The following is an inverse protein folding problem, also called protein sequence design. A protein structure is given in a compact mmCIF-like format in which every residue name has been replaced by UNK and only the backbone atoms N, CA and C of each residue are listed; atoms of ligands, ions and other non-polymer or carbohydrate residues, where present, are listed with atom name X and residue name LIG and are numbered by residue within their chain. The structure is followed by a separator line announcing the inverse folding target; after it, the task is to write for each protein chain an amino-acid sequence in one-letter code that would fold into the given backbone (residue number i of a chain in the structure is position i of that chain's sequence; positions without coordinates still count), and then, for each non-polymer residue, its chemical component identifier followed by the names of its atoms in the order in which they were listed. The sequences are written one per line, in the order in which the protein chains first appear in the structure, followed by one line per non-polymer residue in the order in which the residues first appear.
data_IF_399900393008
#
_entry.id   IF_399900393008
#
_cell.length_a   1.000
_cell.length_b   1.000
_cell.length_c   1.000
_cell.angle_alpha   90.00
_cell.angle_beta   90.00
_cell.angle_gamma   90.00
#
_symmetry.space_group_name_H-M   'P 1'
#
loop_
_entity.id
_entity.type
_entity.pdbx_description
1 polymer ?
#
# COMPACT_ATOMS: atom_id res chain seq x y z
N UNK A 1 1.93 14.88 -10.60
CA UNK A 1 1.67 13.60 -10.97
C UNK A 1 2.79 12.59 -11.18
N UNK A 2 3.96 12.94 -10.78
CA UNK A 2 5.14 11.88 -10.62
C UNK A 2 4.48 10.94 -9.49
N UNK A 3 4.62 11.43 -8.44
CA UNK A 3 3.50 10.46 -7.08
C UNK A 3 2.41 9.61 -7.75
N UNK A 4 1.43 10.19 -8.32
CA UNK A 4 0.43 8.95 -8.57
C UNK A 4 0.73 7.83 -9.76
N UNK A 5 1.89 8.55 -10.09
CA UNK A 5 2.64 7.43 -11.57
C UNK A 5 3.28 6.68 -10.53
N UNK A 6 4.20 6.84 -9.51
CA UNK A 6 4.84 5.60 -8.96
C UNK A 6 3.84 4.76 -8.19
N UNK A 7 2.65 5.50 -7.51
CA UNK A 7 1.32 4.96 -6.68
C UNK A 7 0.88 3.48 -7.71
N UNK A 8 0.68 4.06 -8.88
CA UNK A 8 -0.01 3.42 -9.82
C UNK A 8 1.25 2.15 -10.17
N UNK A 9 2.17 2.54 -10.31
CA UNK A 9 3.35 1.24 -10.46
C UNK A 9 3.40 0.30 -9.13
N UNK A 10 3.25 0.50 -8.31
CA UNK A 10 3.43 -0.23 -6.87
C UNK A 10 2.17 -0.73 -7.02
N UNK A 11 1.06 -0.17 -7.32
CA UNK A 11 -0.07 -0.86 -7.47
C UNK A 11 -0.40 -2.17 -8.66
N UNK A 12 0.62 -1.64 -9.50
CA UNK A 12 0.44 -2.95 -10.29
C UNK A 12 1.71 -3.94 -10.54
N UNK A 13 2.19 -4.09 -9.45
CA UNK A 13 3.57 -5.11 -9.54
C UNK A 13 3.10 -5.49 -8.16
N UNK A 14 2.41 -5.35 -7.23
CA UNK A 14 1.65 -5.48 -6.10
C UNK A 14 0.25 -7.12 -6.67
N UNK A 15 -0.03 -6.17 -7.87
CA UNK A 15 -1.45 -6.70 -8.38
C UNK A 15 -0.68 -8.42 -8.99
N UNK A 16 0.48 -8.10 -10.17
CA UNK A 16 0.77 -9.32 -10.35
C UNK A 16 1.75 -9.92 -9.31
N UNK A 17 2.17 -9.77 -8.61
CA UNK A 17 3.13 -11.05 -7.58
C UNK A 17 1.80 -11.53 -6.71
N UNK A 18 0.77 -11.05 -6.51
CA UNK A 18 -0.47 -11.36 -5.50
C UNK A 18 -0.56 -12.87 -5.91
N UNK A 19 -0.92 -13.11 -6.84
CA UNK A 19 -1.04 -15.07 -6.87
C UNK A 19 0.23 -16.09 -6.62
N UNK A 20 1.20 -15.40 -6.51
CA UNK A 20 2.70 -16.26 -5.78
C UNK A 20 2.60 -16.02 -4.65
N UNK A 21 2.21 -14.90 -3.71
CA UNK A 21 2.27 -14.03 -2.71
C UNK A 21 1.22 -15.53 -1.88
N UNK A 22 -0.09 -15.34 -2.31
CA UNK A 22 -0.68 -16.62 -2.11
C UNK A 22 -0.52 -18.33 -2.51
N UNK A 23 0.00 -18.21 -2.97
CA UNK A 23 0.59 -19.31 -3.33
C UNK A 23 1.59 -20.38 -2.21
N UNK A 24 2.68 -19.07 -2.09
CA UNK A 24 3.25 -19.11 -0.67
C UNK A 24 2.74 -19.43 0.39
N UNK A 25 1.80 -18.48 1.10
CA UNK A 25 0.68 -18.49 2.36
C UNK A 25 0.12 -19.64 2.30
N UNK A 26 -0.20 -20.86 1.26
CA UNK A 26 -0.37 -21.75 1.73
C UNK A 26 -1.94 -22.27 1.15
N UNK A 27 -2.24 -21.43 -0.10
CA UNK A 27 -3.30 -21.51 -1.03
C UNK A 27 -4.57 -20.97 -0.48
N UNK A 28 -6.02 -20.95 -1.64
CA UNK A 28 -6.87 -19.91 -1.53
C UNK A 28 -7.61 -19.87 -0.48
N UNK A 29 -7.51 -20.76 0.13
CA UNK A 29 -8.42 -20.38 1.62
C UNK A 29 -7.63 -19.27 2.14
N UNK A 30 -6.54 -18.95 2.27
CA UNK A 30 -6.17 -17.48 2.92
C UNK A 30 -6.36 -16.08 1.89
N UNK A 31 -6.68 -16.26 0.74
CA UNK A 31 -6.81 -15.62 -0.41
C UNK A 31 -7.73 -13.96 -0.20
N UNK A 32 -9.20 -14.89 0.65
CA UNK A 32 -10.03 -13.57 1.37
C UNK A 32 -9.25 -12.66 2.40
N UNK A 33 -8.29 -13.42 3.22
CA UNK A 33 -7.71 -12.59 4.21
C UNK A 33 -6.89 -11.88 3.50
N UNK A 34 -6.10 -12.47 2.52
CA UNK A 34 -4.93 -11.53 2.34
C UNK A 34 -5.49 -10.39 1.78
N UNK A 35 -6.83 -10.32 0.74
CA UNK A 35 -7.33 -9.34 0.50
C UNK A 35 -7.85 -8.01 0.99
N UNK A 36 -8.15 -9.11 2.57
CA UNK A 36 -9.03 -8.13 3.73
C UNK A 36 -8.08 -7.37 4.38
N UNK A 37 -6.89 -8.36 5.12
CA UNK A 37 -5.48 -7.49 5.53
C UNK A 37 -5.24 -6.16 4.80
N UNK A 38 -4.61 -6.32 3.19
CA UNK A 38 -4.48 -5.36 2.31
C UNK A 38 -5.33 -4.33 2.31
N UNK A 39 -6.72 -4.19 2.15
CA UNK A 39 -7.39 -3.31 2.20
C UNK A 39 -7.58 -2.63 3.54
N UNK A 40 -7.34 -3.26 4.34
CA UNK A 40 -7.43 -2.90 6.02
C UNK A 40 -6.24 -1.84 6.34
N UNK A 41 -4.83 -2.71 5.71
CA UNK A 41 -3.88 -1.70 5.91
C UNK A 41 -4.17 -0.55 5.14
N UNK A 42 -4.45 -0.87 3.60
CA UNK A 42 -4.46 0.81 3.11
C UNK A 42 -5.51 1.37 3.43
N UNK A 43 -6.53 1.08 3.89
CA UNK A 43 -7.54 1.97 4.76
C UNK A 43 -6.76 2.92 6.04
N UNK A 44 -5.86 1.93 7.18
CA UNK A 44 -5.58 2.62 8.35
C UNK A 44 -4.49 3.23 7.80
N UNK A 45 -3.70 2.62 6.66
CA UNK A 45 -2.69 4.15 6.13
C UNK A 45 -2.71 5.34 5.58
N UNK A 46 -3.69 5.28 4.88
CA UNK A 46 -4.31 6.76 4.44
C UNK A 46 -4.32 7.66 5.84
N UNK A 47 -5.41 7.50 6.55
CA UNK A 47 -5.48 8.62 8.07
C UNK A 47 -3.68 9.01 8.92
N UNK A 48 -3.23 7.91 8.87
CA UNK A 48 -2.11 7.94 9.62
C UNK A 48 -1.23 8.74 9.00
N UNK A 49 -0.61 8.59 7.50
CA UNK A 49 -0.48 9.93 6.92
C UNK A 49 -0.28 10.89 6.60
N UNK A 50 -1.76 11.08 6.24
CA UNK A 50 -2.45 12.81 6.02
C UNK A 50 -2.22 13.44 7.88
N UNK A 51 -2.78 12.51 8.98
CA UNK A 51 -2.61 13.29 10.22
C UNK A 51 -0.92 13.82 10.55
N UNK A 52 0.66 12.81 9.83
CA UNK A 52 1.78 12.92 10.15
C UNK A 52 2.21 14.66 9.42
N UNK A 53 1.32 13.88 7.57
CA UNK A 53 2.03 15.22 6.61
C UNK A 53 1.25 16.73 7.46
N UNK A 54 0.14 16.70 8.11
CA UNK A 54 -0.74 17.73 8.73
C UNK A 54 0.27 17.98 10.30
N UNK A 55 0.79 17.54 11.14
CA UNK A 55 1.72 17.93 12.08
C UNK A 55 3.06 18.30 11.83
N UNK A 56 3.74 17.64 11.12
CA UNK A 56 5.23 17.75 10.52
C UNK A 56 5.43 18.51 9.19
N UNK A 57 4.39 18.67 8.54
CA UNK A 57 4.37 19.62 7.12
C UNK A 57 4.39 18.83 6.06
N UNK A 58 3.51 18.97 4.80
CA UNK A 58 3.23 17.85 3.35
C UNK A 58 4.87 17.36 2.74
N UNK A 59 5.83 18.42 2.94
CA UNK A 59 7.30 18.43 2.21
C UNK A 59 7.56 17.46 2.83
N UNK A 60 8.09 17.30 4.09
CA UNK A 60 9.12 15.83 4.76
C UNK A 60 8.12 14.76 4.46
N UNK A 61 6.99 14.48 4.77
CA UNK A 61 6.33 13.62 4.80
C UNK A 61 6.46 12.70 3.51
N UNK A 62 6.46 13.57 2.36
CA UNK A 62 6.44 13.07 0.69
C UNK A 62 7.72 12.84 0.61
N UNK A 63 8.41 13.28 0.92
CA UNK A 63 10.10 12.95 0.38
C UNK A 63 10.34 11.98 1.01
N UNK A 64 10.03 11.26 2.78
CA UNK A 64 9.79 10.00 3.45
C UNK A 64 9.38 9.05 2.43
N UNK A 65 7.73 9.44 2.06
CA UNK A 65 7.21 8.61 0.95
C UNK A 65 7.75 8.04 -0.50
N UNK A 66 8.39 9.00 -0.94
CA UNK A 66 9.39 8.82 -2.11
C UNK A 66 10.94 8.56 -2.17
N UNK A 67 11.45 8.96 -1.16
CA UNK A 67 12.57 8.65 -0.76
C UNK A 67 13.04 7.19 -0.54
#
# INVERSE_FOLDING_TARGET
MAGIAVAALNTTIVATAMPTIVGQLGGVERYGWVFSSYLLAATVTVPIFSKLADTYGRKPIFLIGIG
#
